data_IF_098952162246
#
_entry.id   IF_098952162246
#
_cell.length_a   1.000
_cell.length_b   1.000
_cell.length_c   1.000
_cell.angle_alpha   90.00
_cell.angle_beta   90.00
_cell.angle_gamma   90.00
#
_symmetry.space_group_name_H-M   'P 1'
#
loop_
_entity.id
_entity.type
_entity.pdbx_description
1 polymer ?
#
# COMPACT_ATOMS: atom_id res chain seq x y z
N UNK A 1 22.98 -15.15 -85.43
CA UNK A 1 22.73 -13.50 -85.18
C UNK A 1 22.71 -13.72 -83.75
N UNK A 2 23.44 -13.44 -82.72
CA UNK A 2 23.16 -14.04 -81.66
C UNK A 2 22.79 -12.14 -80.53
N UNK A 3 21.82 -12.55 -80.11
CA UNK A 3 21.42 -10.95 -79.49
C UNK A 3 21.87 -11.15 -77.80
N UNK A 4 22.88 -10.62 -77.29
CA UNK A 4 23.13 -10.79 -75.63
C UNK A 4 22.43 -9.71 -75.49
N UNK A 5 21.56 -10.32 -74.23
CA UNK A 5 20.48 -9.70 -73.54
C UNK A 5 21.54 -9.61 -72.02
N UNK A 6 21.78 -8.10 -71.69
CA UNK A 6 22.33 -7.50 -70.06
C UNK A 6 21.53 -7.05 -69.32
N UNK A 7 21.79 -8.08 -68.36
CA UNK A 7 20.77 -8.03 -67.22
C UNK A 7 21.40 -6.79 -66.33
N UNK A 8 20.73 -5.91 -65.70
CA UNK A 8 21.44 -4.68 -65.11
C UNK A 8 20.56 -4.92 -63.84
N UNK A 9 21.13 -5.03 -63.13
CA UNK A 9 20.85 -5.83 -61.66
C UNK A 9 20.64 -4.13 -60.74
N UNK A 10 19.69 -3.59 -60.55
CA UNK A 10 19.36 -2.35 -59.83
C UNK A 10 19.42 -3.25 -58.30
N UNK A 11 20.39 -3.00 -57.59
CA UNK A 11 20.66 -2.78 -55.95
C UNK A 11 19.61 -1.85 -55.42
N UNK A 12 18.51 -2.02 -55.28
CA UNK A 12 17.43 -1.09 -53.96
C UNK A 12 18.02 -1.62 -52.47
N UNK A 13 19.19 -0.34 -52.43
CA UNK A 13 19.23 0.06 -50.97
C UNK A 13 17.82 0.42 -49.98
N UNK A 14 17.27 -1.00 -49.50
CA UNK A 14 16.63 -0.74 -47.99
C UNK A 14 17.47 0.24 -47.18
N UNK A 15 17.16 1.54 -47.14
CA UNK A 15 17.77 2.54 -45.84
C UNK A 15 16.41 2.00 -44.73
N UNK A 16 16.70 0.80 -44.05
CA UNK A 16 15.94 1.13 -42.90
C UNK A 16 16.24 2.19 -42.15
N UNK A 17 14.71 3.55 -41.97
CA UNK A 17 14.99 4.70 -41.09
C UNK A 17 14.27 3.85 -39.53
N UNK A 18 15.31 3.86 -38.63
CA UNK A 18 15.14 3.23 -37.43
C UNK A 18 14.15 4.62 -36.98
N UNK A 19 13.26 4.57 -37.00
CA UNK A 19 12.25 5.63 -36.27
C UNK A 19 12.68 5.26 -34.61
N UNK A 20 13.86 6.04 -34.21
CA UNK A 20 13.78 6.35 -32.77
C UNK A 20 12.74 7.49 -32.34
N UNK A 21 11.64 6.36 -31.85
CA UNK A 21 10.29 6.93 -31.30
C UNK A 21 11.17 7.11 -29.72
N UNK A 22 11.10 9.13 -30.15
CA UNK A 22 11.12 9.35 -28.07
C UNK A 22 10.21 8.40 -27.28
N UNK A 23 10.66 7.68 -26.77
CA UNK A 23 9.92 7.15 -25.53
C UNK A 23 9.17 8.30 -24.89
N UNK A 24 8.11 8.47 -24.40
CA UNK A 24 7.65 9.48 -24.00
C UNK A 24 8.00 9.13 -22.55
N UNK A 25 8.49 9.93 -21.56
CA UNK A 25 8.94 10.10 -20.31
C UNK A 25 7.76 9.42 -19.18
N UNK A 26 8.80 8.25 -18.67
CA UNK A 26 8.12 7.54 -17.94
C UNK A 26 6.91 7.74 -17.35
N UNK A 27 6.04 7.48 -16.86
CA UNK A 27 4.99 7.27 -16.56
C UNK A 27 5.19 7.83 -14.91
N UNK A 28 5.40 6.52 -14.50
CA UNK A 28 6.29 6.95 -12.90
C UNK A 28 7.98 6.76 -12.95
N UNK A 29 8.34 7.90 -12.25
CA UNK A 29 9.64 7.68 -12.43
C UNK A 29 10.31 7.45 -10.47
N UNK A 30 10.66 6.10 -10.23
CA UNK A 30 11.42 5.53 -8.55
C UNK A 30 12.46 5.92 -8.70
N UNK A 31 12.72 6.07 -7.58
CA UNK A 31 14.55 6.57 -6.80
C UNK A 31 15.16 4.47 -7.19
N UNK A 32 16.27 4.56 -6.98
CA UNK A 32 17.50 3.69 -7.16
C UNK A 32 17.01 3.37 -5.85
N UNK A 33 16.97 2.31 -4.92
CA UNK A 33 16.91 1.61 -3.82
C UNK A 33 18.38 1.13 -3.25
N UNK A 34 18.84 1.71 -2.40
CA UNK A 34 19.84 0.74 -1.67
C UNK A 34 19.74 -1.00 -1.15
N UNK A 35 20.18 -1.43 -1.68
CA UNK A 35 20.36 -3.28 -0.94
C UNK A 35 20.76 -2.96 0.53
N UNK A 36 18.86 -2.71 0.98
CA UNK A 36 19.43 -3.39 2.72
C UNK A 36 18.53 -4.54 2.61
N UNK A 37 18.92 -5.50 3.83
CA UNK A 37 18.09 -6.68 4.08
C UNK A 37 16.58 -6.04 4.47
N UNK A 38 15.77 -6.62 4.31
CA UNK A 38 13.77 -6.31 4.30
C UNK A 38 13.51 -7.31 5.92
N UNK A 39 12.67 -6.38 6.56
CA UNK A 39 11.80 -6.65 7.63
C UNK A 39 10.75 -7.21 7.63
N UNK A 40 10.48 -8.88 7.79
CA UNK A 40 9.40 -9.26 7.48
C UNK A 40 8.18 -9.10 9.09
N UNK A 41 7.08 -8.43 8.20
CA UNK A 41 5.99 -8.01 8.66
C UNK A 41 5.04 -8.99 9.04
N UNK A 42 4.66 -10.21 9.64
CA UNK A 42 3.86 -10.96 9.06
C UNK A 42 2.23 -10.13 9.20
N UNK A 43 1.17 -10.45 8.12
CA UNK A 43 0.02 -10.17 8.47
C UNK A 43 -0.78 -11.78 8.32
N UNK A 44 -1.85 -11.81 8.77
CA UNK A 44 -2.57 -13.08 9.46
C UNK A 44 -4.10 -12.11 9.52
N UNK A 45 -4.71 -13.28 8.24
CA UNK A 45 -6.01 -12.57 7.22
C UNK A 45 -7.23 -13.90 8.62
N UNK A 46 -8.19 -13.16 8.97
CA UNK A 46 -9.52 -14.02 9.52
C UNK A 46 -10.74 -13.37 8.57
N UNK A 47 -11.70 -14.16 7.90
CA UNK A 47 -12.53 -14.10 7.11
C UNK A 47 -13.26 -15.45 6.83
N UNK A 48 -14.74 -15.24 6.11
CA UNK A 48 -15.48 -15.97 5.60
C UNK A 48 -14.87 -16.50 4.17
N UNK A 49 -15.88 -17.36 3.33
CA UNK A 49 -15.64 -17.61 1.78
C UNK A 49 -15.82 -16.08 0.88
N UNK A 50 -16.08 -15.36 1.67
CA UNK A 50 -16.31 -13.91 0.73
C UNK A 50 -15.19 -13.91 -0.15
N UNK A 51 -13.96 -14.28 0.56
CA UNK A 51 -12.79 -13.62 -0.06
C UNK A 51 -11.63 -15.16 -0.80
N UNK A 52 -11.02 -15.30 -1.73
CA UNK A 52 -10.17 -16.11 -2.15
C UNK A 52 -8.63 -16.14 -1.31
N UNK A 53 -8.30 -17.02 -1.39
CA UNK A 53 -6.47 -16.91 -0.64
C UNK A 53 -5.80 -16.17 -1.81
N UNK A 54 -5.75 -16.73 -3.34
CA UNK A 54 -4.77 -16.09 -4.24
C UNK A 54 -5.54 -14.12 -4.44
N UNK A 55 -6.61 -14.00 -3.92
CA UNK A 55 -6.95 -12.33 -3.42
C UNK A 55 -6.17 -12.02 -2.52
N UNK A 56 -5.85 -12.11 -1.49
CA UNK A 56 -5.56 -11.87 -0.16
C UNK A 56 -4.19 -11.98 -1.05
N UNK A 57 -3.31 -13.05 -1.37
CA UNK A 57 -1.69 -12.75 -2.10
C UNK A 57 -1.76 -11.79 -2.90
N UNK A 58 -2.85 -11.47 -3.49
CA UNK A 58 -2.74 -9.83 -4.47
C UNK A 58 -2.64 -8.78 -3.84
N UNK A 59 -3.37 -8.79 -2.22
CA UNK A 59 -2.87 -7.44 -1.57
C UNK A 59 -1.57 -7.49 -0.95
N UNK A 60 -1.05 -8.83 -0.53
CA UNK A 60 0.18 -8.54 -0.06
C UNK A 60 1.55 -8.10 -1.27
N UNK A 61 1.08 -9.19 -2.33
CA UNK A 61 2.10 -8.45 -3.78
C UNK A 61 1.77 -7.12 -3.36
N UNK A 62 0.79 -6.48 -3.81
CA UNK A 62 0.55 -4.69 -4.27
C UNK A 62 1.34 -4.19 -2.74
N UNK A 63 0.80 -4.62 -1.89
CA UNK A 63 1.66 -3.75 -0.38
C UNK A 63 3.43 -4.11 -0.43
N UNK A 64 3.98 -5.14 -0.99
CA UNK A 64 4.57 -4.94 -1.57
C UNK A 64 5.57 -4.26 -2.65
N UNK A 65 4.70 -4.22 -3.82
CA UNK A 65 5.23 -3.11 -4.34
C UNK A 65 5.59 -1.63 -4.19
N UNK A 66 4.24 -1.28 -3.24
CA UNK A 66 4.79 -0.11 -2.60
C UNK A 66 5.47 0.31 -1.96
N UNK A 67 6.14 -1.18 -1.05
CA UNK A 67 7.30 -1.08 -0.16
C UNK A 67 8.27 -0.70 -1.18
N UNK A 68 9.09 -1.29 -2.14
CA UNK A 68 9.54 -1.45 -2.90
C UNK A 68 10.09 -0.37 -3.79
N UNK A 69 8.53 0.25 -4.62
CA UNK A 69 8.71 1.71 -5.31
C UNK A 69 8.67 2.56 -3.77
N UNK A 70 9.09 2.47 -3.23
CA UNK A 70 9.60 3.37 -2.20
C UNK A 70 10.43 3.62 -1.55
N UNK A 71 11.38 2.42 -1.82
CA UNK A 71 12.57 2.19 -1.02
C UNK A 71 12.32 2.04 0.62
N UNK A 72 10.98 1.27 1.05
CA UNK A 72 11.16 1.23 2.65
C UNK A 72 11.34 -0.04 2.68
N UNK A 73 12.50 -0.94 3.48
CA UNK A 73 12.75 -1.96 3.80
C UNK A 73 11.93 -3.15 4.48
N UNK A 74 10.65 -3.16 4.33
CA UNK A 74 9.72 -3.81 4.93
C UNK A 74 8.97 -4.86 3.78
N UNK A 75 9.16 -5.98 4.02
CA UNK A 75 8.15 -7.15 3.61
C UNK A 75 6.86 -7.64 4.54
N UNK A 76 5.71 -7.58 3.93
CA UNK A 76 4.41 -8.28 4.18
C UNK A 76 4.43 -9.42 3.74
N UNK A 77 4.42 -10.16 4.78
CA UNK A 77 4.26 -12.41 4.41
C UNK A 77 3.15 -12.22 5.03
N UNK A 78 2.35 -12.92 4.13
CA UNK A 78 1.07 -14.06 4.71
C UNK A 78 1.78 -15.09 6.03
N UNK A 79 1.25 -14.80 6.74
CA UNK A 79 1.21 -15.88 7.81
C UNK A 79 0.46 -16.29 8.42
N UNK A 80 -0.44 -16.28 7.69
CA UNK A 80 -2.06 -17.41 7.64
C UNK A 80 -3.42 -16.82 7.17
N UNK A 81 -4.53 -17.81 6.82
CA UNK A 81 -5.71 -17.21 6.81
C UNK A 81 -6.34 -18.15 7.91
N UNK A 82 -7.40 -17.55 8.30
CA UNK A 82 -8.54 -18.23 9.52
C UNK A 82 -9.85 -18.03 8.86
N UNK A 83 -10.18 -19.32 8.68
CA UNK A 83 -11.71 -19.14 8.24
C UNK A 83 -12.69 -19.15 9.66
N UNK A 84 -13.86 -17.88 9.51
CA UNK A 84 -14.73 -17.91 10.79
C UNK A 84 -15.74 -17.67 10.15
N UNK A 85 -17.03 -18.03 11.07
CA UNK A 85 -18.63 -17.87 10.92
C UNK A 85 -18.43 -16.27 11.52
N UNK A 86 -18.87 -15.70 10.37
CA UNK A 86 -19.27 -14.05 10.26
C UNK A 86 -20.41 -13.72 10.85
N UNK A 87 -21.40 -14.59 11.18
CA UNK A 87 -22.78 -14.25 11.22
C UNK A 87 -23.25 -13.98 12.65
N UNK A 88 -22.17 -13.81 13.43
CA UNK A 88 -22.05 -13.45 14.81
C UNK A 88 -21.58 -11.47 14.56
N UNK A 89 -20.84 -11.43 14.00
CA UNK A 89 -20.52 -10.07 13.48
C UNK A 89 -21.66 -9.31 12.86
N UNK A 90 -22.17 -7.87 13.49
CA UNK A 90 -22.98 -7.04 13.36
C UNK A 90 -22.74 -5.53 13.56
N UNK A 91 -21.16 -5.24 13.74
CA UNK A 91 -21.16 -3.86 13.97
C UNK A 91 -20.48 -2.91 12.51
N UNK A 92 -20.67 -1.69 12.38
CA UNK A 92 -20.05 -1.35 11.42
C UNK A 92 -18.92 -0.62 12.38
N UNK A 93 -18.85 -0.46 13.52
CA UNK A 93 -17.56 0.38 14.35
C UNK A 93 -16.35 -0.78 14.27
N UNK A 94 -15.29 -0.55 14.16
CA UNK A 94 -14.12 -1.13 13.74
C UNK A 94 -13.58 -1.64 15.45
N UNK A 95 -13.91 -0.65 16.29
CA UNK A 95 -13.29 -1.35 17.88
C UNK A 95 -14.42 -2.45 18.31
N UNK A 96 -15.46 -2.14 18.02
CA UNK A 96 -16.48 -3.84 18.06
C UNK A 96 -16.60 -4.84 17.49
N UNK A 97 -16.17 -4.16 16.06
CA UNK A 97 -15.46 -6.17 15.20
C UNK A 97 -14.06 -6.67 16.03
N UNK A 98 -13.13 -5.62 16.51
CA UNK A 98 -12.01 -6.10 16.84
C UNK A 98 -12.87 -6.99 18.47
N UNK A 99 -13.69 -6.59 19.72
CA UNK A 99 -13.86 -7.01 20.10
C UNK A 99 -14.75 -8.46 20.22
N UNK A 100 -15.22 -8.44 18.84
CA UNK A 100 -15.99 -9.30 18.60
C UNK A 100 -15.26 -10.49 18.08
N UNK A 101 -14.40 -10.43 17.08
CA UNK A 101 -13.00 -11.11 16.54
C UNK A 101 -12.33 -11.96 18.04
N UNK A 102 -11.83 -10.93 18.80
CA UNK A 102 -11.47 -11.54 20.40
C UNK A 102 -12.40 -12.41 20.88
N UNK A 103 -14.26 -12.45 21.22
CA UNK A 103 -14.36 -13.65 21.64
C UNK A 103 -14.65 -14.34 21.12
N UNK A 104 -14.59 -14.65 19.50
CA UNK A 104 -14.74 -15.75 18.48
C UNK A 104 -13.58 -16.83 18.43
N UNK A 105 -12.19 -15.98 18.08
CA UNK A 105 -10.97 -16.53 18.16
C UNK A 105 -10.26 -16.93 19.44
N UNK A 106 -10.36 -16.04 20.65
CA UNK A 106 -10.03 -15.88 21.68
C UNK A 106 -7.81 -14.86 21.61
N UNK A 107 -8.29 -14.91 22.96
CA UNK A 107 -7.27 -14.02 23.10
C UNK A 107 -5.55 -14.53 23.05
N UNK A 108 -5.28 -16.22 23.58
CA UNK A 108 -4.51 -16.83 23.32
C UNK A 108 -3.93 -16.67 21.60
N UNK A 109 -5.01 -16.74 21.10
CA UNK A 109 -4.75 -16.23 19.42
C UNK A 109 -4.45 -15.44 18.78
N UNK A 110 -5.04 -13.98 19.33
CA UNK A 110 -4.25 -12.89 18.98
C UNK A 110 -2.97 -12.29 19.79
N UNK A 111 -3.21 -12.57 20.85
CA UNK A 111 -2.11 -11.81 21.35
C UNK A 111 -0.64 -11.94 20.82
N UNK A 112 -0.35 -12.87 20.47
CA UNK A 112 1.54 -13.35 19.42
C UNK A 112 1.04 -11.94 18.52
N UNK A 113 0.02 -11.83 17.86
CA UNK A 113 0.11 -11.08 16.83
C UNK A 113 -0.23 -9.43 17.07
N UNK A 114 -0.25 -9.28 18.17
CA UNK A 114 -0.53 -7.82 18.98
C UNK A 114 0.70 -7.14 19.39
N UNK A 115 1.78 -7.55 18.29
CA UNK A 115 3.01 -6.69 18.92
C UNK A 115 3.28 -5.71 16.85
N UNK A 116 4.09 -4.51 17.63
CA UNK A 116 4.48 -3.56 16.56
C UNK A 116 4.63 -4.20 15.01
N UNK A 117 4.96 -4.21 13.99
CA UNK A 117 5.56 -5.19 13.04
C UNK A 117 4.79 -6.09 12.71
N UNK A 118 3.64 -6.74 13.21
CA UNK A 118 3.00 -7.68 13.25
C UNK A 118 1.90 -7.25 13.12
N UNK A 119 0.63 -7.69 12.14
CA UNK A 119 -0.39 -7.68 11.72
C UNK A 119 -1.94 -8.61 11.68
N UNK A 120 -2.77 -8.21 11.49
CA UNK A 120 -3.93 -9.28 11.70
C UNK A 120 -5.33 -8.05 10.71
N UNK A 121 -6.56 -8.90 9.89
CA UNK A 121 -6.84 -8.03 9.31
C UNK A 121 -8.18 -9.11 9.23
N UNK A 122 -9.31 -8.42 10.11
CA UNK A 122 -10.68 -9.11 9.44
C UNK A 122 -11.59 -8.71 8.21
N UNK A 123 -11.57 -8.96 7.24
CA UNK A 123 -12.10 -9.12 5.95
C UNK A 123 -13.81 -9.47 6.13
N UNK A 124 -14.21 -8.46 5.51
CA UNK A 124 -15.32 -8.47 5.71
C UNK A 124 -16.51 -8.89 4.02
N UNK A 125 -17.24 -9.65 4.33
CA UNK A 125 -18.18 -9.87 2.82
C UNK A 125 -18.31 -7.83 1.86
N UNK A 126 -18.50 -8.04 0.61
CA UNK A 126 -19.26 -6.88 0.44
C UNK A 126 -19.96 -6.17 0.47
N UNK A 127 -21.23 -7.27 0.93
CA UNK A 127 -22.32 -6.65 1.15
C UNK A 127 -22.41 -6.26 2.72
N UNK A 128 -21.62 -6.48 3.59
CA UNK A 128 -21.87 -6.30 4.93
C UNK A 128 -21.64 -4.66 5.44
N UNK A 129 -22.50 -4.31 6.49
CA UNK A 129 -22.62 -3.06 6.20
C UNK A 129 -21.49 -2.30 6.40
N UNK A 130 -20.20 -2.36 7.39
CA UNK A 130 -19.00 -1.65 7.24
C UNK A 130 -18.53 -1.30 5.77
N UNK A 131 -18.42 -2.38 4.64
CA UNK A 131 -18.36 -2.43 3.95
C UNK A 131 -19.26 -1.15 2.15
N UNK A 132 -20.50 -0.91 3.10
CA UNK A 132 -21.19 0.19 2.67
C UNK A 132 -20.10 1.30 2.72
N UNK A 133 -19.62 1.96 4.02
CA UNK A 133 -19.42 3.14 4.08
C UNK A 133 -17.87 3.47 3.88
N UNK A 134 -16.99 2.39 3.75
CA UNK A 134 -15.76 2.10 3.90
C UNK A 134 -14.91 0.90 3.68
N UNK A 135 -13.62 0.73 2.97
CA UNK A 135 -13.39 -0.24 1.92
C UNK A 135 -12.07 -0.96 2.86
N UNK A 136 -11.58 -0.12 3.85
CA UNK A 136 -10.68 -0.77 4.82
C UNK A 136 -10.52 0.29 6.43
N UNK A 137 -10.30 -0.01 7.61
CA UNK A 137 -9.95 0.80 8.34
C UNK A 137 -9.20 0.65 9.38
N UNK A 138 -8.10 1.42 9.93
CA UNK A 138 -7.08 0.89 10.95
C UNK A 138 -7.24 2.31 12.09
N UNK A 139 -7.55 1.63 13.26
CA UNK A 139 -7.49 2.48 14.20
C UNK A 139 -6.31 2.64 15.55
N UNK A 140 -5.35 3.41 15.72
CA UNK A 140 -4.28 3.06 16.16
C UNK A 140 -4.38 3.96 18.00
N UNK A 141 -5.80 3.91 18.06
CA UNK A 141 -6.19 4.54 19.21
C UNK A 141 -5.96 3.27 20.60
N UNK A 142 -6.76 2.04 19.79
CA UNK A 142 -6.83 1.03 20.34
C UNK A 142 -6.45 -0.34 19.92
N UNK A 143 -5.65 -0.46 18.56
CA UNK A 143 -4.90 -1.55 18.67
C UNK A 143 -3.77 -0.76 17.22
N UNK A 144 -2.24 -1.32 17.10
CA UNK A 144 -1.44 -1.06 16.22
C UNK A 144 -1.29 -2.69 14.72
N UNK A 145 -2.40 -3.42 15.52
CA UNK A 145 -1.77 -4.50 14.69
C UNK A 145 -3.00 -5.04 14.22
N UNK A 146 -4.02 -4.05 14.36
CA UNK A 146 -5.54 -4.96 13.48
C UNK A 146 -6.27 -3.35 12.68
N UNK A 147 -6.93 -4.21 11.33
CA UNK A 147 -7.38 -3.34 10.63
C UNK A 147 -9.12 -4.50 10.16
N UNK A 148 -9.81 -3.87 9.50
CA UNK A 148 -10.92 -3.91 8.73
C UNK A 148 -10.36 -4.03 7.19
N UNK A 149 -10.66 -4.95 7.06
CA UNK A 149 -11.07 -4.92 5.04
C UNK A 149 -12.33 -5.29 4.66
N UNK A 150 -12.97 -4.76 3.43
CA UNK A 150 -14.19 -5.00 2.44
C UNK A 150 -12.99 -6.29 1.80
N UNK A 151 -14.05 -7.80 1.55
CA UNK A 151 -13.85 -8.59 0.81
C UNK A 151 -13.53 -8.17 -1.41
N UNK A 152 -13.91 -6.78 -1.37
CA UNK A 152 -14.09 -6.51 -2.75
C UNK A 152 -13.02 -5.00 -2.72
N UNK A 153 -12.34 -4.91 -2.01
CA UNK A 153 -11.55 -3.60 -1.47
C UNK A 153 -10.44 -3.46 -2.60
N UNK A 154 -10.06 -2.62 -2.98
CA UNK A 154 -9.17 -2.14 -3.80
C UNK A 154 -7.44 -2.44 -3.76
N UNK A 155 -6.41 -2.78 -4.24
CA UNK A 155 -5.42 -3.76 -3.62
C UNK A 155 -4.42 -2.88 -2.47
N UNK A 156 -4.53 -1.72 -3.28
CA UNK A 156 -4.03 -0.45 -2.15
C UNK A 156 -4.63 -0.11 -0.73
N UNK A 157 -5.66 -0.88 -0.77
CA UNK A 157 -6.19 -0.74 0.48
C UNK A 157 -5.63 -1.24 1.57
N UNK A 158 -5.37 -1.98 1.51
CA UNK A 158 -4.26 -3.08 2.70
C UNK A 158 -3.07 -2.39 3.16
N UNK A 159 -2.28 -1.69 1.93
CA UNK A 159 -1.27 -1.27 2.46
C UNK A 159 -1.87 0.48 2.95
N UNK A 160 -2.84 1.07 2.46
CA UNK A 160 -2.93 1.98 3.20
C UNK A 160 -3.65 1.56 4.63
N UNK A 161 -4.15 1.15 4.99
CA UNK A 161 -4.80 0.87 6.51
C UNK A 161 -3.40 0.16 7.38
N UNK A 162 -2.39 -0.44 6.79
CA UNK A 162 -1.38 -0.84 7.53
C UNK A 162 -0.05 0.59 7.72
N UNK A 163 -0.39 1.42 6.88
CA UNK A 163 0.22 2.42 6.69
C UNK A 163 -0.10 3.78 7.72
N UNK A 164 -1.50 3.47 8.30
CA UNK A 164 -2.39 4.13 9.56
C UNK A 164 -1.29 3.73 10.78
N UNK A 165 -1.79 2.31 10.80
CA UNK A 165 -1.18 1.65 11.84
C UNK A 165 0.92 1.41 12.12
N UNK A 166 1.43 2.48 11.07
CA UNK A 166 2.91 3.02 11.32
C UNK A 166 2.60 4.23 11.57
N UNK A 167 1.50 5.37 11.90
CA UNK A 167 1.78 6.68 11.65
C UNK A 167 1.49 7.34 10.27
N UNK A 168 1.42 6.83 9.23
CA UNK A 168 1.14 7.65 8.04
C UNK A 168 -0.03 8.22 8.08
N UNK A 169 -0.24 9.66 7.07
CA UNK A 169 -1.43 10.49 7.30
C UNK A 169 -1.22 10.87 5.82
N UNK A 170 -3.24 10.85 5.83
CA UNK A 170 -3.91 11.75 4.83
C UNK A 170 -3.26 12.96 4.15
N UNK A 171 -2.83 12.95 2.43
CA UNK A 171 -2.34 14.30 1.94
C UNK A 171 -3.54 15.59 2.43
N UNK A 172 -4.27 15.69 2.69
CA UNK A 172 -5.55 16.58 3.38
C UNK A 172 -5.57 16.64 4.49
N UNK A 173 -4.64 15.69 5.71
CA UNK A 173 -5.01 16.06 6.74
C UNK A 173 -4.63 16.99 8.01
N UNK A 174 -5.16 17.75 8.24
CA UNK A 174 -4.38 18.44 9.09
C UNK A 174 -4.01 18.36 10.43
N UNK A 175 -2.96 18.57 11.08
CA UNK A 175 -2.04 18.29 12.30
C UNK A 175 -2.82 18.72 13.76
N UNK A 176 -3.55 19.82 13.71
CA UNK A 176 -4.88 19.94 14.68
C UNK A 176 -5.66 19.00 14.92
N UNK A 177 -6.12 18.81 13.61
CA UNK A 177 -7.34 18.02 13.56
C UNK A 177 -6.75 16.38 14.00
N UNK A 178 -5.64 16.06 13.63
CA UNK A 178 -5.02 14.69 13.94
C UNK A 178 -5.09 14.63 15.76
N UNK A 179 -4.10 15.72 16.24
CA UNK A 179 -4.33 15.52 17.70
C UNK A 179 -5.74 15.56 18.75
N UNK A 180 -6.60 15.93 17.43
CA UNK A 180 -8.24 15.87 18.39
C UNK A 180 -8.38 14.44 18.10
N UNK A 181 -8.28 13.91 17.11
CA UNK A 181 -8.46 12.30 16.96
C UNK A 181 -8.17 11.33 18.03
N UNK A 182 -6.31 11.96 18.35
CA UNK A 182 -5.86 10.89 18.37
C UNK A 182 -5.76 11.07 20.15
N UNK A 183 -5.41 10.01 21.22
CA UNK A 183 -5.38 9.92 22.59
C UNK A 183 -3.71 11.09 22.73
N UNK A 184 -3.23 11.56 23.58
CA UNK A 184 -1.94 12.17 24.06
C UNK A 184 -0.89 11.98 23.78
N UNK A 185 -0.78 10.74 24.13
CA UNK A 185 0.41 9.76 24.66
C UNK A 185 0.68 9.49 22.74
N UNK A 186 -0.05 9.79 21.94
CA UNK A 186 -0.13 9.19 20.49
C UNK A 186 0.77 10.62 19.85
N UNK A 187 0.85 11.46 20.29
CA UNK A 187 0.78 12.93 19.67
C UNK A 187 2.41 12.96 19.52
N UNK A 188 3.30 12.36 19.80
CA UNK A 188 4.65 11.93 19.80
C UNK A 188 5.16 11.11 18.41
N UNK A 189 4.04 11.02 17.90
CA UNK A 189 4.26 9.81 16.56
C UNK A 189 3.51 10.79 15.38
N UNK A 190 3.19 11.90 15.87
CA UNK A 190 2.43 12.82 14.52
C UNK A 190 3.81 13.44 14.51
N UNK A 191 4.35 13.17 12.88
CA UNK A 191 5.72 13.79 12.36
C UNK A 191 5.16 14.68 10.92
N UNK A 192 5.71 15.83 10.94
CA UNK A 192 5.02 17.16 9.74
C UNK A 192 5.04 16.50 8.19
N UNK A 193 6.11 15.73 8.19
CA UNK A 193 6.41 15.45 6.91
C UNK A 193 5.65 13.65 6.52
N UNK A 194 5.02 13.21 7.77
CA UNK A 194 4.37 11.77 7.47
C UNK A 194 2.80 12.21 6.94
N UNK A 195 2.83 12.44 6.07
CA UNK A 195 1.39 12.55 4.88
C UNK A 195 1.29 12.17 3.51
N UNK A 196 0.53 11.69 3.01
CA UNK A 196 0.50 11.54 1.66
C UNK A 196 0.39 12.56 0.45
N UNK A 197 0.76 12.49 -1.18
CA UNK A 197 0.31 13.47 -1.46
C UNK A 197 -0.41 13.15 -3.08
N UNK A 198 -0.45 14.75 -3.32
CA UNK A 198 -0.87 14.34 -4.48
C UNK A 198 -0.33 14.78 -5.88
N UNK A 199 0.39 14.03 -6.86
CA UNK A 199 1.05 14.76 -8.39
C UNK A 199 0.63 14.17 -9.38
N UNK A 200 0.44 15.43 -10.28
CA UNK A 200 -0.24 15.72 -11.48
C UNK A 200 -1.83 15.17 -11.34
N UNK A 201 -2.47 14.48 -11.82
CA UNK A 201 -3.95 14.23 -11.72
C UNK A 201 -3.78 12.62 -10.77
N UNK A 202 -2.67 11.87 -9.67
CA UNK A 202 -2.93 10.64 -9.09
C UNK A 202 -2.33 11.08 -7.66
N UNK A 203 -2.64 10.11 -7.19
CA UNK A 203 -1.92 9.90 -5.50
C UNK A 203 -1.41 9.21 -5.22
N UNK A 204 -0.58 9.06 -4.42
CA UNK A 204 0.20 8.29 -3.09
C UNK A 204 -0.85 7.57 -2.77
N UNK A 205 -0.15 6.09 -2.44
CA UNK A 205 -1.31 4.99 -1.40
C UNK A 205 -1.82 5.65 -0.18
N UNK A 206 -1.62 6.57 0.43
CA UNK A 206 -2.01 7.78 1.32
C UNK A 206 -3.28 8.82 0.84
N UNK A 207 -3.70 8.45 0.01
CA UNK A 207 -5.05 9.82 -0.56
C UNK A 207 -6.06 9.00 -0.84
N UNK A 208 -6.89 9.78 -1.30
CA UNK A 208 -7.95 9.59 -1.61
C UNK A 208 -8.31 9.77 -2.96
N UNK A 209 -7.16 9.88 -4.11
CA UNK A 209 -7.37 9.69 -5.22
C UNK A 209 -7.60 8.83 -6.16
N UNK A 210 -8.78 9.17 -7.24
CA UNK A 210 -9.28 7.91 -7.94
C UNK A 210 -8.14 7.08 -8.84
N UNK A 211 -7.31 7.80 -9.11
CA UNK A 211 -5.63 6.97 -9.73
C UNK A 211 -4.68 7.32 -8.58
N UNK A 212 -4.73 5.77 -7.72
CA UNK A 212 -4.00 5.63 -7.13
C UNK A 212 -2.42 5.19 -7.31
N UNK A 213 -1.10 5.40 -7.03
CA UNK A 213 0.23 5.23 -7.33
C UNK A 213 0.49 3.85 -6.66
N UNK A 214 1.29 3.14 -6.91
CA UNK A 214 1.83 1.81 -5.99
C UNK A 214 3.10 2.87 -5.38
N UNK A 215 2.99 3.46 -4.65
CA UNK A 215 4.09 4.07 -4.08
C UNK A 215 3.71 5.02 -2.68
N UNK A 216 4.18 5.08 -1.54
CA UNK A 216 4.25 6.36 -0.42
C UNK A 216 4.97 7.65 -1.15
N UNK A 217 4.12 8.57 -0.66
CA UNK A 217 4.80 10.16 -0.93
C UNK A 217 6.20 10.12 -0.58
N UNK A 218 6.76 10.53 -1.70
CA UNK A 218 8.25 10.91 -1.48
C UNK A 218 8.75 12.13 -2.68
N UNK A 219 9.56 13.36 -2.35
CA UNK A 219 10.35 14.49 -3.19
C UNK A 219 11.08 13.34 -4.66
N UNK A 220 11.67 12.53 -4.25
CA UNK A 220 12.04 11.75 -4.67
C UNK A 220 11.47 10.69 -6.30
N UNK A 221 9.86 10.60 -5.97
CA UNK A 221 9.03 9.60 -6.62
C UNK A 221 8.52 10.74 -7.01
N UNK A 222 8.31 10.56 -8.77
CA UNK A 222 7.60 11.51 -9.83
C UNK A 222 7.03 10.89 -10.35
N UNK A 223 5.80 11.65 -11.18
CA UNK A 223 4.52 10.99 -12.13
C UNK A 223 4.45 12.26 -13.47
N UNK A 224 5.00 11.95 -14.16
CA UNK A 224 4.90 12.81 -15.28
C UNK A 224 5.90 14.38 -15.15
N UNK A 225 7.20 13.70 -14.46
CA UNK A 225 7.81 14.94 -13.76
C UNK A 225 7.46 15.29 -12.97
N UNK A 226 6.33 15.22 -12.50
CA UNK A 226 5.82 16.00 -11.21
C UNK A 226 6.38 15.30 -9.52
N UNK A 227 6.96 15.71 -9.16
CA UNK A 227 7.22 15.29 -7.71
C UNK A 227 6.30 14.52 -7.04
N UNK A 228 6.27 13.60 -6.31
CA UNK A 228 5.08 13.09 -5.76
C UNK A 228 4.96 12.71 -4.43
N UNK A 229 6.06 14.26 -3.70
CA UNK A 229 5.76 14.36 -2.19
C UNK A 229 6.75 15.77 -2.34
N UNK A 230 6.77 15.75 -0.64
CA UNK A 230 7.97 17.20 -0.23
C UNK A 230 8.81 17.07 0.79
N UNK A 231 10.00 17.13 0.96
CA UNK A 231 10.70 16.79 2.24
C UNK A 231 10.06 16.89 3.62
N UNK A 232 9.42 18.33 3.47
CA UNK A 232 8.83 18.98 4.92
C UNK A 232 7.73 18.20 5.37
N UNK A 233 7.19 18.46 4.57
CA UNK A 233 5.61 18.28 4.51
C UNK A 233 4.75 16.85 3.58
N UNK A 234 5.26 16.23 3.08
CA UNK A 234 4.34 14.98 2.41
C UNK A 234 5.80 14.05 2.22
N UNK A 235 6.50 12.95 3.01
CA UNK A 235 7.25 12.28 2.81
C UNK A 235 6.75 10.99 3.61
N UNK A 236 5.87 10.12 3.85
CA UNK A 236 5.60 9.11 3.91
C UNK A 236 6.85 8.14 3.63
N UNK A 237 7.31 8.31 2.38
CA UNK A 237 8.42 7.13 2.61
C UNK A 237 9.52 7.10 3.39
N UNK A 238 10.07 8.36 3.79
CA UNK A 238 11.08 8.15 4.72
C UNK A 238 10.23 7.99 6.29
N UNK A 239 9.14 8.33 6.32
CA UNK A 239 8.43 7.98 7.53
C UNK A 239 8.30 6.65 7.55
N UNK A 240 8.27 5.71 6.59
CA UNK A 240 7.82 4.37 6.76
C UNK A 240 9.34 3.61 6.91
N UNK A 241 10.36 4.33 6.30
CA UNK A 241 12.09 3.66 6.65
C UNK A 241 12.45 4.18 8.24
N UNK A 242 11.58 5.13 8.47
CA UNK A 242 12.49 5.55 10.28
C UNK A 242 11.37 4.43 10.97
N UNK A 243 10.16 4.22 10.39
CA UNK A 243 9.07 3.21 11.29
C UNK A 243 9.99 1.80 11.22
N UNK A 244 10.24 1.43 9.98
CA UNK A 244 10.91 0.13 9.54
C UNK A 244 12.71 -0.03 10.84
N UNK A 245 13.05 0.88 10.49
CA UNK A 245 14.35 0.96 11.86
C UNK A 245 13.75 1.01 13.36
N UNK A 246 12.73 1.34 13.08
CA UNK A 246 11.94 1.21 14.93
C UNK A 246 12.40 -0.46 15.42
N UNK A 247 11.70 -0.93 14.48
CA UNK A 247 11.22 -2.66 14.31
C UNK A 247 12.34 -4.08 14.62
N UNK A 248 13.57 -3.05 14.65
CA UNK A 248 15.15 -3.68 14.87
C UNK A 248 15.75 -3.21 15.70
N UNK A 249 15.28 -2.20 16.40
CA UNK A 249 16.58 -1.12 17.45
C UNK A 249 15.63 -1.44 18.71
N UNK A 250 15.62 -2.15 20.14
CA UNK A 250 14.71 -2.18 20.82
C UNK A 250 14.98 -1.20 22.19
#
# INVERSE_FOLDING_TARGET
>A
MNIKLLVGGCLLGVTALFFVGKRGGEELSLPVCDSVPKIDTPVHFFTDDSISEARIEEFIDYSNLVLENSCIPIRRTLSGITKLDLTSFKSQDSGKLHQQLLLNVGNSILEPMQKVGSYYVLVLPKDFPFAKDSAGTAHVNFSRSFLVLSSDAELHVLEHELGHLAWAWHDNTAIHWLKGQLLKEHHKQIKPYAFGALCHEAGTVMTYAEKQLPAYSSPDIKYYGQACGNAETADNARHMREFALSLVVP
#
